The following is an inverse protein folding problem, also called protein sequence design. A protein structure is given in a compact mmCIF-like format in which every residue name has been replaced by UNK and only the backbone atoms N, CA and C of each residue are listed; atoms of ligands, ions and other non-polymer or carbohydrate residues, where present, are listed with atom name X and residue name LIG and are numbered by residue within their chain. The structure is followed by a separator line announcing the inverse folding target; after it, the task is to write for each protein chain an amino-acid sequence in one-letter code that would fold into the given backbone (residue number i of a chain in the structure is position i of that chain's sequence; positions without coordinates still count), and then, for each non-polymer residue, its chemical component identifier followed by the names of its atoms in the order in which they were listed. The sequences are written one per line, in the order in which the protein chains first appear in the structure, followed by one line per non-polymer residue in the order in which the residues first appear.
data_IF_817396838584
#
_entry.id   IF_817396838584
#
_cell.length_a   1.000
_cell.length_b   1.000
_cell.length_c   1.000
_cell.angle_alpha   90.00
_cell.angle_beta   90.00
_cell.angle_gamma   90.00
#
_symmetry.space_group_name_H-M   'P 1'
#
loop_
_entity.id
_entity.type
_entity.pdbx_description
1 polymer ?
#
# COMPACT_ATOMS: atom_id res chain seq x y z
N UNK A 1 -11.29 -8.77 4.10
CA UNK A 1 -10.82 -7.86 2.83
C UNK A 1 -9.45 -7.76 3.18
N UNK A 2 -9.01 -7.05 1.91
CA UNK A 2 -7.80 -6.47 2.51
C UNK A 2 -7.41 -5.01 1.94
N UNK A 3 -7.14 -4.23 3.36
CA UNK A 3 -6.94 -2.48 3.05
C UNK A 3 -5.67 -2.46 2.81
N UNK A 4 -5.43 -1.98 1.55
CA UNK A 4 -3.95 -1.53 1.54
C UNK A 4 -3.41 -0.21 1.69
N UNK A 5 -2.69 0.28 3.12
CA UNK A 5 -2.96 1.69 3.09
C UNK A 5 -1.40 1.88 3.06
N UNK A 6 -1.09 2.84 1.72
CA UNK A 6 0.31 3.03 0.89
C UNK A 6 1.18 4.23 0.97
N UNK A 7 1.96 4.40 0.79
CA UNK A 7 2.82 5.64 0.73
C UNK A 7 4.70 5.50 0.91
N UNK A 8 5.34 6.46 0.46
CA UNK A 8 6.33 6.31 0.55
C UNK A 8 7.09 6.98 1.64
N UNK A 9 8.19 6.48 2.64
CA UNK A 9 8.53 6.70 3.48
C UNK A 9 8.14 8.56 4.11
N UNK A 10 7.75 8.07 5.19
CA UNK A 10 7.74 9.83 6.26
C UNK A 10 6.26 9.91 5.87
N UNK A 11 5.47 9.35 5.29
CA UNK A 11 4.32 9.61 5.22
C UNK A 11 3.34 9.82 6.19
N UNK A 12 3.54 9.04 7.28
CA UNK A 12 2.83 8.81 8.55
C UNK A 12 2.40 7.42 8.68
N UNK A 13 2.51 6.33 7.76
CA UNK A 13 2.17 5.17 7.78
C UNK A 13 1.73 4.38 9.35
N UNK A 14 3.38 4.16 9.75
CA UNK A 14 3.34 3.43 10.99
C UNK A 14 2.80 4.13 12.31
N UNK A 15 2.81 5.64 12.24
CA UNK A 15 2.08 6.36 13.41
C UNK A 15 0.33 6.28 12.99
N UNK A 16 -0.35 6.21 11.83
CA UNK A 16 -1.58 5.85 11.67
C UNK A 16 -2.19 4.13 11.73
N UNK A 17 -1.14 3.43 11.75
CA UNK A 17 -1.43 1.84 12.07
C UNK A 17 -1.49 1.87 13.34
N UNK A 18 -0.62 2.40 14.34
CA UNK A 18 -0.45 2.48 15.88
C UNK A 18 -1.90 2.78 16.15
N UNK A 19 -2.00 3.80 15.75
CA UNK A 19 -3.87 4.43 16.34
C UNK A 19 -4.63 4.32 15.50
N UNK A 20 -4.57 3.39 15.02
CA UNK A 20 -5.94 2.46 14.15
C UNK A 20 -6.22 1.12 15.18
N UNK A 21 -4.65 0.60 15.28
CA UNK A 21 -4.55 -0.62 16.46
C UNK A 21 -5.64 -0.91 17.36
N UNK A 22 -6.50 -2.05 17.50
CA UNK A 22 -7.09 -2.44 18.73
C UNK A 22 -8.92 -1.37 17.91
N UNK A 23 -8.92 -0.43 17.50
CA UNK A 23 -10.36 0.34 17.47
C UNK A 23 -11.30 -0.56 16.90
N UNK A 24 -11.34 -1.53 16.05
CA UNK A 24 -11.65 -3.14 15.61
C UNK A 24 -11.61 -4.55 15.93
N UNK A 25 -12.76 -4.97 16.71
CA UNK A 25 -12.12 -6.06 17.03
C UNK A 25 -12.05 -7.20 15.87
N UNK A 26 -12.56 -6.74 14.77
CA UNK A 26 -12.89 -7.71 13.50
C UNK A 26 -11.69 -7.18 12.34
N UNK A 27 -10.76 -6.57 12.66
CA UNK A 27 -9.75 -6.00 11.72
C UNK A 27 -8.30 -6.10 11.93
N UNK A 28 -7.15 -6.88 11.27
CA UNK A 28 -5.71 -7.34 11.67
C UNK A 28 -5.17 -5.89 11.16
N UNK A 29 -4.43 -5.47 11.68
CA UNK A 29 -3.50 -4.68 11.34
C UNK A 29 -1.86 -4.75 11.63
N UNK A 30 -1.19 -4.84 10.13
CA UNK A 30 0.06 -5.19 10.54
C UNK A 30 0.83 -4.07 9.35
N UNK A 31 2.14 -3.56 9.65
CA UNK A 31 3.03 -3.36 8.84
C UNK A 31 3.72 -4.40 8.38
N UNK A 32 3.96 -3.97 7.01
CA UNK A 32 4.73 -4.78 5.94
C UNK A 32 5.77 -5.43 6.22
N UNK A 33 6.57 -4.52 7.10
CA UNK A 33 8.04 -4.93 7.75
C UNK A 33 8.21 -6.20 8.36
N UNK A 34 6.56 -6.18 8.93
CA UNK A 34 6.53 -7.12 10.31
C UNK A 34 6.71 -8.67 9.24
N UNK A 35 6.99 -9.20 8.00
CA UNK A 35 7.37 -10.26 7.41
C UNK A 35 8.70 -10.58 7.55
N UNK A 36 9.83 -9.33 8.15
CA UNK A 36 10.73 -9.21 7.83
C UNK A 36 11.93 -8.82 7.09
N UNK A 37 12.49 -8.10 6.42
CA UNK A 37 13.21 -7.02 5.31
C UNK A 37 14.39 -7.35 5.44
N UNK A 38 15.29 -8.35 4.77
CA UNK A 38 16.42 -8.53 4.49
C UNK A 38 17.06 -7.71 3.69
N UNK A 39 18.50 -7.39 4.28
CA UNK A 39 19.20 -6.51 4.17
C UNK A 39 19.53 -6.85 2.25
N UNK A 40 18.85 -5.80 1.38
CA UNK A 40 19.61 -6.15 0.13
C UNK A 40 17.60 -6.35 -0.73
N UNK A 41 16.69 -6.29 0.38
CA UNK A 41 15.77 -6.57 -0.54
C UNK A 41 15.78 -5.95 -1.76
N UNK A 42 15.15 -7.02 -2.92
CA UNK A 42 14.86 -6.50 -4.28
C UNK A 42 13.64 -6.18 -4.44
N UNK A 43 12.96 -5.68 -5.51
CA UNK A 43 12.04 -6.08 -6.41
C UNK A 43 10.97 -7.38 -6.61
N UNK A 44 12.04 -8.56 -7.29
CA UNK A 44 12.03 -10.25 -6.73
C UNK A 44 11.30 -10.55 -5.61
N UNK A 45 12.17 -9.37 -4.07
CA UNK A 45 11.61 -9.88 -2.88
C UNK A 45 10.10 -8.90 -2.06
N UNK A 46 10.20 -8.00 -2.77
CA UNK A 46 8.85 -7.21 -2.55
C UNK A 46 8.05 -8.29 -3.23
N UNK A 47 7.63 -8.47 -4.77
CA UNK A 47 6.84 -9.31 -5.29
C UNK A 47 6.12 -10.62 -4.49
N UNK A 48 7.54 -11.15 -4.14
CA UNK A 48 7.28 -12.18 -3.76
C UNK A 48 6.49 -12.36 -1.58
N UNK A 49 6.91 -10.88 -1.48
CA UNK A 49 6.25 -10.25 0.51
C UNK A 49 5.26 -10.00 -0.14
N UNK A 50 4.52 -9.31 -1.08
CA UNK A 50 3.35 -9.06 -1.50
C UNK A 50 2.14 -10.36 -1.12
N UNK A 51 2.62 -11.40 -2.52
CA UNK A 51 2.54 -12.18 -2.25
C UNK A 51 1.86 -13.07 -1.06
N UNK A 52 3.39 -13.07 0.10
CA UNK A 52 3.00 -13.86 1.18
C UNK A 52 2.02 -13.10 2.34
N UNK A 53 1.69 -11.80 2.06
CA UNK A 53 0.99 -10.69 2.62
C UNK A 53 -0.83 -11.24 2.10
N UNK A 54 -0.92 -11.49 0.66
CA UNK A 54 -1.96 -11.98 0.57
C UNK A 54 -2.55 -12.75 0.74
N UNK A 55 -1.60 -13.93 1.02
CA UNK A 55 -1.98 -15.41 1.77
C UNK A 55 -2.42 -15.19 2.87
N UNK A 56 -1.54 -14.48 3.49
CA UNK A 56 -2.06 -13.52 5.03
C UNK A 56 -3.84 -12.99 5.71
N UNK A 57 -3.90 -12.64 4.40
CA UNK A 57 -5.16 -11.96 4.16
C UNK A 57 -6.02 -12.63 3.88
N UNK A 58 -5.77 -13.98 3.33
CA UNK A 58 -6.44 -15.00 2.59
C UNK A 58 -7.39 -15.78 4.21
N UNK A 59 -6.17 -16.03 5.05
CA UNK A 59 -6.19 -16.49 6.50
C UNK A 59 -7.01 -15.88 7.67
N UNK A 60 -7.29 -14.44 7.25
CA UNK A 60 -8.02 -13.70 8.19
C UNK A 60 -9.26 -13.73 7.76
N UNK A 61 -9.65 -13.89 6.35
CA UNK A 61 -10.10 -13.83 5.93
C UNK A 61 -11.68 -14.82 5.91
N UNK A 62 -10.49 -16.45 6.08
CA UNK A 62 -11.14 -17.13 6.63
C UNK A 62 -11.75 -17.31 7.86
N UNK A 63 -11.47 -16.57 8.77
CA UNK A 63 -11.79 -15.85 10.18
C UNK A 63 -12.27 -14.95 10.65
N UNK A 64 -13.10 -15.06 9.44
CA UNK A 64 -14.07 -13.16 9.59
C UNK A 64 -13.55 -11.97 9.83
N UNK A 65 -11.96 -11.72 9.85
CA UNK A 65 -11.25 -10.49 9.78
C UNK A 65 -10.45 -10.07 8.73
N UNK A 66 -10.48 -8.57 8.98
CA UNK A 66 -9.95 -7.87 7.34
C UNK A 66 -8.76 -7.52 7.92
N UNK A 67 -7.56 -7.21 7.44
CA UNK A 67 -7.00 -6.96 6.82
C UNK A 67 -6.17 -5.39 6.62
N UNK A 68 -5.97 -4.65 7.44
CA UNK A 68 -4.87 -3.16 7.08
C UNK A 68 -3.50 -3.64 7.15
N UNK A 69 -2.99 -3.57 6.00
CA UNK A 69 -1.78 -3.83 5.80
C UNK A 69 -1.32 -2.73 5.33
N UNK A 70 -0.08 -1.62 6.04
CA UNK A 70 0.68 -0.26 5.70
C UNK A 70 1.74 -1.15 4.98
N UNK A 71 1.88 -0.73 3.80
CA UNK A 71 3.17 -0.83 3.27
C UNK A 71 3.79 0.10 2.11
N UNK A 72 4.64 0.37 1.85
CA UNK A 72 5.80 1.09 0.56
C UNK A 72 5.03 0.00 -0.74
N UNK A 73 4.77 -0.82 -0.94
CA UNK A 73 3.99 -1.53 -2.20
C UNK A 73 3.05 -0.71 -2.70
N UNK A 74 3.04 -0.30 -3.91
CA UNK A 74 1.77 0.31 -5.25
C UNK A 74 0.88 -0.78 -5.29
N UNK A 75 -0.20 -0.39 -5.28
CA UNK A 75 -1.63 -1.12 -5.31
C UNK A 75 -1.31 -2.15 -6.59
N UNK A 76 -0.95 -1.70 -7.93
CA UNK A 76 -0.78 -2.47 -8.99
C UNK A 76 -0.01 -3.91 -8.53
N UNK A 77 1.28 -3.78 -8.19
CA UNK A 77 1.64 -4.53 -7.40
C UNK A 77 1.37 -5.64 -6.57
N UNK A 78 0.09 -5.21 -5.88
CA UNK A 78 -1.03 -5.96 -4.91
C UNK A 78 -1.78 -7.30 -6.01
N UNK A 79 -2.25 -6.00 -6.82
CA UNK A 79 -3.41 -7.13 -7.70
C UNK A 79 -2.70 -7.44 -8.40
N UNK A 80 -1.65 -7.77 -8.49
CA UNK A 80 -0.97 -8.48 -9.54
C UNK A 80 -0.06 -10.02 -9.02
N UNK A 81 -0.22 -9.93 -7.29
CA UNK A 81 -0.02 -11.28 -6.96
C UNK A 81 -0.79 -12.10 -7.54
N UNK A 82 -0.35 -13.37 -7.07
CA UNK A 82 -0.71 -14.90 -7.56
C UNK A 82 -2.53 -14.96 -7.04
N UNK A 83 -2.35 -14.74 -6.06
CA UNK A 83 -3.55 -15.28 -5.32
C UNK A 83 -4.27 -13.77 -4.59
N UNK A 84 -4.56 -12.72 -5.59
CA UNK A 84 -5.17 -11.59 -5.33
C UNK A 84 -6.81 -12.10 -5.35
N UNK A 85 -6.83 -12.58 -6.52
CA UNK A 85 -8.17 -13.22 -7.17
C UNK A 85 -9.04 -13.63 -6.03
N UNK A 86 -8.65 -14.47 -5.23
CA UNK A 86 -9.74 -15.12 -3.79
C UNK A 86 -9.81 -14.36 -3.07
N UNK A 87 -9.11 -13.07 -3.17
CA UNK A 87 -9.61 -11.87 -1.65
C UNK A 87 -11.16 -11.71 -1.69
N UNK A 88 -11.83 -11.29 -0.92
CA UNK A 88 -13.49 -10.97 -0.72
C UNK A 88 -13.38 -9.51 -1.44
N UNK A 89 -12.23 -9.00 -1.30
CA UNK A 89 -12.23 -7.18 -1.55
C UNK A 89 -10.58 -7.02 -1.43
N UNK A 90 -10.55 -6.09 -2.34
CA UNK A 90 -8.92 -5.30 -1.81
C UNK A 90 -9.32 -4.31 -2.93
N UNK A 91 -8.74 -2.71 -1.50
CA UNK A 91 -8.95 -1.52 -2.04
C UNK A 91 -7.70 -0.74 -1.33
N UNK A 92 -7.37 0.18 -1.82
CA UNK A 92 -5.98 0.91 -1.51
C UNK A 92 -6.48 2.32 -0.98
N UNK A 93 -5.59 2.95 -0.20
CA UNK A 93 -5.19 4.30 0.09
C UNK A 93 -3.91 5.26 0.08
N UNK A 94 -3.76 5.69 -0.23
CA UNK A 94 -2.73 6.18 -0.30
C UNK A 94 -2.32 7.37 0.49
N UNK A 95 -1.35 7.32 1.79
CA UNK A 95 -0.87 8.03 2.83
C UNK A 95 0.03 9.12 2.11
N UNK A 96 -0.23 10.21 1.76
CA UNK A 96 0.90 11.40 1.23
C UNK A 96 1.55 12.84 2.40
N UNK A 97 1.96 13.33 1.87
CA UNK A 97 2.22 14.76 1.92
C UNK A 97 3.23 15.44 0.98
N UNK A 98 3.25 17.05 1.69
CA UNK A 98 3.79 17.39 0.45
C UNK A 98 5.30 17.33 0.64
N UNK A 99 6.14 17.70 -0.01
CA UNK A 99 7.56 17.34 -0.50
C UNK A 99 8.55 18.38 0.71
N UNK A 100 8.10 18.82 1.26
CA UNK A 100 8.93 19.84 2.13
C UNK A 100 8.22 19.36 3.83
N UNK A 101 7.51 18.80 4.23
CA UNK A 101 6.87 17.98 5.53
C UNK A 101 7.48 16.67 5.00
N UNK A 102 7.56 15.99 3.80
CA UNK A 102 8.48 14.51 3.83
C UNK A 102 9.72 15.13 3.76
N UNK A 103 10.45 16.12 3.72
CA UNK A 103 12.34 16.24 3.61
C UNK A 103 12.12 16.26 5.16
N UNK A 104 11.52 17.61 5.71
CA UNK A 104 11.77 17.67 7.32
C UNK A 104 11.68 16.06 8.10
N UNK A 105 10.63 15.30 7.75
CA UNK A 105 10.24 14.49 8.45
C UNK A 105 11.07 13.69 8.41
N UNK A 106 11.95 13.10 7.37
CA UNK A 106 13.09 12.41 7.14
C UNK A 106 14.20 12.51 7.63
N UNK A 107 14.58 14.55 7.61
CA UNK A 107 16.24 14.80 8.03
C UNK A 107 15.35 14.68 9.82
N UNK A 108 14.24 14.34 10.61
CA UNK A 108 14.04 14.00 12.33
C UNK A 108 14.66 12.68 12.33
N UNK A 109 14.56 11.39 11.04
CA UNK A 109 15.07 9.97 11.53
C UNK A 109 17.06 10.12 11.93
N UNK A 110 17.31 11.43 11.64
CA UNK A 110 19.01 11.28 11.58
C UNK A 110 19.88 10.47 11.14
N UNK A 111 21.13 10.74 11.07
CA UNK A 111 21.72 9.90 9.99
C UNK A 111 21.57 8.80 10.09
N UNK A 112 22.20 8.19 11.67
CA UNK A 112 21.99 6.96 11.74
C UNK A 112 21.09 6.40 11.07
N UNK A 113 20.20 6.69 10.74
CA UNK A 113 18.70 5.58 9.95
C UNK A 113 19.04 6.05 8.02
N UNK A 114 19.58 6.75 7.68
CA UNK A 114 20.40 6.62 6.61
C UNK A 114 21.73 5.73 6.16
N UNK A 115 22.52 6.21 7.25
CA UNK A 115 23.87 4.88 6.95
C UNK A 115 23.50 3.83 7.61
N UNK A 116 22.17 3.04 8.12
CA UNK A 116 21.66 1.61 8.27
C UNK A 116 20.91 1.56 6.89
N UNK A 117 20.69 1.75 5.50
CA UNK A 117 20.78 1.61 4.44
C UNK A 117 19.09 2.73 4.40
N UNK A 118 18.95 3.38 5.09
CA UNK A 118 17.36 4.33 4.51
C UNK A 118 17.33 5.04 3.61
N UNK A 119 18.47 4.80 2.35
CA UNK A 119 18.08 5.09 1.56
C UNK A 119 18.11 6.95 1.28
N UNK A 120 18.45 7.62 -0.42
CA UNK A 120 18.55 8.93 -0.51
C UNK A 120 17.01 9.42 -0.13
N UNK A 121 17.07 10.89 0.16
CA UNK A 121 15.85 12.03 0.92
C UNK A 121 15.75 12.02 -0.74
N UNK A 122 15.72 11.99 -2.00
CA UNK A 122 15.65 12.30 -3.21
C UNK A 122 15.14 11.20 -4.13
N UNK A 123 15.20 9.54 -3.70
CA UNK A 123 14.59 8.71 -3.82
C UNK A 123 13.35 8.37 -3.12
N UNK A 124 13.47 8.78 -1.84
CA UNK A 124 11.87 8.97 -1.51
C UNK A 124 10.79 10.12 -2.20
N UNK A 125 11.59 11.26 -2.32
CA UNK A 125 10.41 12.26 -3.03
C UNK A 125 10.22 11.44 -4.37
N UNK A 126 10.63 10.80 -5.50
CA UNK A 126 10.87 10.41 -6.06
C UNK A 126 9.60 9.41 -6.41
N UNK A 127 9.87 8.88 -5.16
CA UNK A 127 9.02 7.09 -5.24
C UNK A 127 7.19 7.71 -4.91
N UNK A 128 7.42 8.79 -3.63
CA UNK A 128 6.05 9.51 -3.35
C UNK A 128 5.18 10.53 -4.79
N UNK A 129 6.25 10.70 -5.29
CA UNK A 129 5.83 11.72 -7.00
C UNK A 129 5.07 10.55 -7.72
N UNK A 130 6.06 9.13 -7.80
CA UNK A 130 5.22 8.28 -8.61
C UNK A 130 4.44 7.58 -8.18
N UNK A 131 4.05 6.88 -6.99
CA UNK A 131 3.17 6.93 -6.29
C UNK A 131 1.81 7.83 -5.88
N UNK A 132 2.05 9.11 -6.27
CA UNK A 132 0.61 10.05 -6.76
C UNK A 132 0.35 10.22 -8.14
N UNK A 133 1.18 9.80 -9.03
CA UNK A 133 0.85 9.82 -10.67
C UNK A 133 0.21 8.24 -10.95
N UNK A 134 0.70 6.75 -10.20
CA UNK A 134 0.03 5.99 -10.28
C UNK A 134 -1.05 5.66 -9.69
N UNK A 135 -1.76 6.29 -8.42
CA UNK A 135 -2.58 6.52 -7.65
C UNK A 135 -3.88 6.40 -8.70
N UNK A 136 -3.71 7.99 -9.57
CA UNK A 136 -4.46 8.51 -10.44
C UNK A 136 -4.72 7.79 -11.84
N UNK A 137 -3.75 7.10 -12.33
CA UNK A 137 -3.08 6.42 -13.58
C UNK A 137 -2.28 5.20 -13.59
N UNK A 138 -3.07 3.95 -13.86
CA UNK A 138 -2.43 2.61 -13.13
C UNK A 138 -1.38 2.35 -14.25
N UNK A 139 -1.66 3.11 -15.48
CA UNK A 139 -0.02 2.67 -16.26
C UNK A 139 0.70 3.95 -16.22
N UNK A 140 1.25 4.67 -15.10
CA UNK A 140 1.88 5.29 -15.26
C UNK A 140 3.52 4.68 -14.98
N UNK A 141 4.31 4.79 -15.72
CA UNK A 141 6.08 4.68 -15.96
C UNK A 141 5.58 3.17 -15.25
N UNK A 142 4.89 2.11 -15.95
CA UNK A 142 4.87 0.69 -15.04
C UNK A 142 5.72 0.12 -15.07
N UNK A 143 6.81 0.39 -15.58
CA UNK A 143 8.01 -0.42 -15.57
C UNK A 143 8.91 -0.51 -14.37
N UNK A 144 8.69 0.60 -13.58
CA UNK A 144 9.28 0.94 -12.48
C UNK A 144 8.88 -0.12 -11.37
N UNK A 145 7.73 -0.73 -11.77
CA UNK A 145 7.73 -1.95 -10.72
C UNK A 145 6.74 -3.11 -11.47
N UNK A 146 6.60 -3.47 -13.18
CA UNK A 146 7.23 -4.47 -13.09
C UNK A 146 8.51 -4.61 -14.27
N UNK A 147 9.24 -5.57 -13.57
CA UNK A 147 10.78 -5.91 -14.22
C UNK A 147 10.18 -7.22 -14.83
N UNK A 148 11.16 -7.25 -15.82
CA UNK A 148 11.11 -8.57 -16.58
C UNK A 148 11.35 -10.27 -15.93
N UNK A 149 12.03 -10.06 -14.84
CA UNK A 149 12.43 -11.53 -14.41
C UNK A 149 11.41 -11.71 -13.67
N UNK A 150 10.72 -10.95 -12.86
CA UNK A 150 9.51 -10.95 -12.14
C UNK A 150 8.45 -11.23 -12.88
N UNK A 151 7.96 -11.41 -14.28
CA UNK A 151 6.66 -11.21 -14.82
C UNK A 151 5.79 -12.99 -14.56
N UNK A 152 7.07 -13.79 -14.77
CA UNK A 152 6.59 -15.24 -14.05
C UNK A 152 5.75 -15.76 -13.45
N UNK A 153 5.72 -14.87 -12.46
CA UNK A 153 5.62 -15.06 -10.97
C UNK A 153 3.86 -14.13 -10.80
N UNK A 154 3.66 -12.75 -11.36
CA UNK A 154 2.96 -12.10 -11.44
C UNK A 154 1.90 -11.92 -12.75
N UNK A 155 0.81 -11.43 -12.56
CA UNK A 155 -0.41 -11.52 -12.84
C UNK A 155 -0.86 -10.11 -13.73
N UNK A 156 0.17 -9.49 -14.48
CA UNK A 156 0.31 -7.53 -14.61
C UNK A 156 -0.90 -7.65 -15.53
N UNK A 157 -1.16 -8.58 -16.99
CA UNK A 157 -2.27 -8.43 -17.55
C UNK A 157 -3.74 -8.02 -17.02
N UNK A 158 -4.16 -8.55 -15.66
CA UNK A 158 -4.89 -8.20 -14.89
C UNK A 158 -5.67 -6.55 -14.53
N UNK A 159 -4.76 -5.54 -15.01
CA UNK A 159 -4.78 -4.16 -14.84
C UNK A 159 -4.74 -3.42 -15.80
N UNK A 160 -3.02 -3.70 -16.42
CA UNK A 160 -2.64 -2.72 -17.31
C UNK A 160 -3.57 -2.64 -18.93
N UNK A 161 -4.16 -3.00 -18.69
CA UNK A 161 -5.52 -2.17 -19.71
C UNK A 161 -5.69 -1.38 -18.96
N UNK A 162 -6.11 -0.81 -17.65
CA UNK A 162 -7.25 -0.59 -17.11
C UNK A 162 -6.34 1.27 -17.69
N UNK A 163 -7.26 2.39 -17.77
CA UNK A 163 -7.27 3.38 -18.35
C UNK A 163 -7.09 4.47 -16.76
N UNK A 164 -7.19 5.50 -16.80
CA UNK A 164 -7.39 6.60 -16.15
C UNK A 164 -8.81 6.83 -15.60
N UNK A 165 -9.42 6.96 -14.78
CA UNK A 165 -10.81 7.12 -14.26
C UNK A 165 -11.54 5.41 -14.22
N UNK A 166 -11.07 4.46 -14.57
CA UNK A 166 -11.51 3.02 -14.64
C UNK A 166 -11.99 2.80 -12.75
N UNK A 167 -13.30 2.72 -12.92
CA UNK A 167 -13.94 2.66 -11.46
C UNK A 167 -13.01 1.15 -10.46
N UNK A 168 -12.55 0.47 -11.84
CA UNK A 168 -11.80 -0.78 -10.69
C UNK A 168 -10.44 -0.58 -10.25
N UNK A 169 -10.20 0.99 -10.71
CA UNK A 169 -8.80 1.17 -9.89
C UNK A 169 -9.31 2.88 -9.34
N UNK A 170 -9.39 2.15 -7.95
CA UNK A 170 -9.98 3.18 -6.97
C UNK A 170 -8.89 3.43 -6.15
N UNK A 171 -8.28 4.50 -5.93
CA UNK A 171 -7.37 4.91 -4.83
C UNK A 171 -7.69 6.23 -4.47
N UNK A 172 -8.33 5.96 -2.65
CA UNK A 172 -8.25 7.10 -1.73
C UNK A 172 -6.84 7.51 -1.35
N UNK A 173 -7.02 9.09 -1.24
CA UNK A 173 -5.92 9.73 -1.21
C UNK A 173 -6.47 10.63 0.51
N UNK A 174 -5.35 10.61 1.32
CA UNK A 174 -5.07 11.01 2.44
C UNK A 174 -3.97 12.10 2.51
N UNK A 175 -4.37 13.66 2.44
CA UNK A 175 -2.79 14.45 2.85
C UNK A 175 -2.87 14.19 4.66
N UNK A 176 -1.73 14.17 4.92
CA UNK A 176 -0.76 13.75 5.74
C UNK A 176 -0.03 15.34 6.33
N UNK A 177 -0.13 16.50 5.36
CA UNK A 177 0.65 17.99 5.59
C UNK A 177 0.34 18.27 6.89
N UNK A 178 0.19 18.38 7.88
CA UNK A 178 0.26 19.06 8.73
C UNK A 178 -1.26 18.88 9.31
N UNK A 179 -1.44 17.50 9.59
CA UNK A 179 -2.31 16.59 9.90
C UNK A 179 -2.30 16.08 11.22
N UNK A 180 -2.80 16.07 12.40
CA UNK A 180 -2.49 15.22 13.40
C UNK A 180 -2.66 13.63 13.59
N UNK A 181 -1.94 13.29 14.29
CA UNK A 181 -1.99 11.49 14.05
C UNK A 181 -3.16 11.42 14.40
N UNK A 182 -4.28 11.44 15.13
CA UNK A 182 -5.66 11.09 15.65
C UNK A 182 -6.23 11.42 14.44
N UNK A 183 -6.06 12.72 13.81
CA UNK A 183 -7.02 13.30 12.80
C UNK A 183 -7.66 12.20 11.69
N UNK A 184 -5.98 11.90 10.90
CA UNK A 184 -5.18 10.72 10.00
C UNK A 184 -5.90 9.48 10.06
N UNK A 185 -6.22 8.97 11.74
CA UNK A 185 -6.69 7.90 12.20
C UNK A 185 -7.97 7.87 12.11
N UNK A 186 -8.65 8.67 12.03
CA UNK A 186 -10.32 9.16 11.68
C UNK A 186 -10.36 9.26 10.73
N UNK A 187 -9.76 9.74 10.20
CA UNK A 187 -9.68 9.62 8.14
C UNK A 187 -9.71 8.32 7.44
N UNK A 188 -8.84 7.64 8.10
CA UNK A 188 -8.62 6.14 7.92
C UNK A 188 -9.64 5.17 8.29
N UNK A 189 -10.06 5.71 9.67
CA UNK A 189 -11.56 4.36 10.26
C UNK A 189 -12.31 4.76 9.25
N UNK A 190 -12.71 6.18 8.92
CA UNK A 190 -13.73 6.41 8.30
C UNK A 190 -13.66 5.91 6.68
N UNK A 191 -12.10 5.58 6.19
CA UNK A 191 -12.16 4.63 4.68
C UNK A 191 -12.37 3.68 4.77
N UNK A 192 -11.96 2.94 5.79
CA UNK A 192 -12.62 1.46 5.79
C UNK A 192 -13.97 0.97 6.35
N UNK A 193 -14.50 2.43 6.81
CA UNK A 193 -15.79 2.06 6.91
C UNK A 193 -16.55 2.03 5.63
N UNK A 194 -16.68 3.39 5.08
CA UNK A 194 -17.44 3.57 3.65
C UNK A 194 -17.02 2.39 2.90
N UNK A 195 -15.82 1.54 2.60
CA UNK A 195 -15.36 0.63 1.68
C UNK A 195 -15.98 -0.57 1.88
N UNK A 196 -16.57 -1.30 3.53
CA UNK A 196 -17.07 -1.59 3.82
C UNK A 196 -18.45 -1.66 3.53
N UNK A 197 -18.85 -0.67 3.55
CA UNK A 197 -20.45 -0.48 3.26
C UNK A 197 -20.67 -0.10 1.78
N UNK A 198 -19.86 -0.06 1.12
CA UNK A 198 -20.16 0.50 -0.37
C UNK A 198 -20.37 -0.65 -1.18
N UNK A 199 -19.91 -1.97 -0.83
CA UNK A 199 -20.06 -3.29 -1.84
C UNK A 199 -19.20 -2.72 -2.96
N UNK A 200 -18.24 -1.60 -2.92
CA UNK A 200 -17.30 -1.24 -4.10
C UNK A 200 -15.99 -2.38 -3.58
N UNK A 201 -15.77 -2.29 -2.86
CA UNK A 201 -14.59 -3.21 -2.20
C UNK A 201 -14.54 -4.75 -3.30
N UNK A 202 -15.52 -5.00 -3.84
CA UNK A 202 -15.17 -5.95 -4.27
C UNK A 202 -14.54 -5.38 -5.92
N UNK A 203 -13.44 -5.19 -5.95
CA UNK A 203 -12.61 -5.48 -7.13
C UNK A 203 -12.81 -7.22 -7.58
N UNK A 204 -14.19 -7.43 -7.63
CA UNK A 204 -13.38 -8.91 -8.04
C UNK A 204 -12.11 -9.02 -9.42
N UNK A 205 -11.36 -9.07 -8.95
CA UNK A 205 -10.08 -9.32 -9.69
C UNK A 205 -10.69 -10.30 -10.51
N UNK A 206 -10.75 -10.17 -12.15
CA UNK A 206 -11.78 -11.62 -12.68
C UNK A 206 -10.88 -12.02 -12.86
N UNK A 207 -10.91 -13.62 -13.05
CA UNK A 207 -10.28 -14.53 -13.51
C UNK A 207 -10.26 -14.65 -14.97
N UNK A 208 -9.19 -13.73 -15.18
CA UNK A 208 -9.00 -14.05 -17.08
C UNK A 208 -7.21 -14.18 -17.16
#
# INVERSE_FOLDING_TARGET
MLFLLFGSSASGKTSVLNAVRGRYSDLAVHDFDEIGVPSGADTPWRHRANEAWVQRALRYQHQGTDLLLGAQTPFGELLATPSATLLDGLTACLLDCDDDTRSARLARRGLEWFDRGGGDVQAYLNWATWMRHHANQPTWQIDVIRQPHTEAEMRWARWTDWQRGDQRWHVEIIDTSGSATSELADAVSRWIRLERSSGRARTKVSQT
#
